data_IF_593765415495
#
_entry.id   IF_593765415495
#
_cell.length_a   1.000
_cell.length_b   1.000
_cell.length_c   1.000
_cell.angle_alpha   90.00
_cell.angle_beta   90.00
_cell.angle_gamma   90.00
#
_symmetry.space_group_name_H-M   'P 1'
#
loop_
_entity.id
_entity.type
_entity.pdbx_description
1 polymer ?
#
# COMPACT_ATOMS: atom_id res chain seq x y z
N UNK A 1 -33.84 -12.03 5.43
CA UNK A 1 -33.09 -11.99 4.17
C UNK A 1 -33.59 -10.65 3.09
N UNK A 2 -32.63 -9.41 3.65
CA UNK A 2 -32.16 -8.58 2.95
C UNK A 2 -31.78 -8.42 1.45
N UNK A 3 -32.11 -9.26 0.45
CA UNK A 3 -31.53 -9.34 -0.66
C UNK A 3 -31.09 -8.17 -1.82
N UNK A 4 -31.31 -7.03 -1.34
CA UNK A 4 -30.24 -5.45 -1.83
C UNK A 4 -30.51 -4.67 -0.83
N UNK A 5 -29.34 -3.54 -0.61
CA UNK A 5 -29.28 -2.37 0.30
C UNK A 5 -29.07 -1.48 -0.20
N UNK A 6 -29.32 -0.14 -0.41
CA UNK A 6 -29.19 1.10 -0.64
C UNK A 6 -28.51 2.24 -0.22
N UNK A 7 -27.62 2.76 -0.16
CA UNK A 7 -27.29 3.36 0.60
C UNK A 7 -26.56 5.00 -0.52
N UNK A 8 -28.41 6.17 -0.53
CA UNK A 8 -27.24 6.73 -1.58
C UNK A 8 -27.28 8.36 -0.68
N UNK A 9 -26.03 9.04 -0.60
CA UNK A 9 -25.48 9.61 -0.72
C UNK A 9 -25.03 10.85 -1.86
N UNK A 10 -25.52 12.22 -1.51
CA UNK A 10 -24.60 13.26 -3.01
C UNK A 10 -23.11 13.02 -2.79
N UNK A 11 -22.23 12.52 -2.10
CA UNK A 11 -20.74 12.30 -1.66
C UNK A 11 -20.59 10.70 -1.88
N UNK A 12 -21.54 9.94 -1.33
CA UNK A 12 -21.40 8.39 -1.57
C UNK A 12 -22.39 7.78 -2.14
N UNK A 13 -21.89 6.22 -3.14
CA UNK A 13 -23.14 5.95 -3.27
C UNK A 13 -22.34 3.99 -2.78
N UNK A 14 -23.49 3.36 -2.17
CA UNK A 14 -23.02 1.66 -1.79
C UNK A 14 -24.19 1.29 -1.94
N UNK A 15 -24.00 0.05 -2.94
CA UNK A 15 -24.73 -0.94 -3.11
C UNK A 15 -24.38 -2.24 -2.71
N UNK A 16 -25.25 -2.47 -1.79
CA UNK A 16 -25.15 -4.02 -1.17
C UNK A 16 -26.10 -5.20 -1.72
N UNK A 17 -25.38 -6.03 -2.44
CA UNK A 17 -26.06 -7.15 -3.82
C UNK A 17 -26.77 -8.02 -2.55
N UNK A 18 -25.80 -8.44 -1.91
CA UNK A 18 -26.23 -9.66 -0.82
C UNK A 18 -25.81 -9.53 0.78
N UNK A 19 -26.61 -9.45 1.64
CA UNK A 19 -26.52 -9.03 2.72
C UNK A 19 -27.31 -10.12 3.88
N UNK A 20 -26.53 -11.21 4.02
CA UNK A 20 -26.46 -12.17 5.48
C UNK A 20 -26.00 -11.87 6.67
N UNK A 21 -27.19 -11.83 7.73
CA UNK A 21 -26.90 -11.85 9.09
C UNK A 21 -27.54 -12.44 9.91
N UNK A 22 -27.02 -13.07 11.02
CA UNK A 22 -27.43 -14.01 12.14
C UNK A 22 -26.63 -13.50 13.16
N UNK A 23 -27.11 -14.65 14.60
CA UNK A 23 -25.91 -13.89 15.32
C UNK A 23 -24.97 -14.77 15.39
N UNK A 24 -24.07 -15.81 14.80
CA UNK A 24 -23.18 -16.04 14.22
C UNK A 24 -22.43 -15.93 12.95
N UNK A 25 -22.89 -15.07 12.42
CA UNK A 25 -22.72 -14.80 10.86
C UNK A 25 -23.02 -13.40 10.15
N UNK A 26 -22.20 -12.83 9.42
CA UNK A 26 -22.41 -11.46 9.08
C UNK A 26 -21.72 -11.45 7.88
N UNK A 27 -22.35 -11.60 6.42
CA UNK A 27 -21.91 -11.51 5.24
C UNK A 27 -22.51 -10.53 4.31
N UNK A 28 -21.53 -9.72 3.80
CA UNK A 28 -21.93 -8.44 2.67
C UNK A 28 -21.34 -8.45 1.60
N UNK A 29 -21.59 -8.25 0.15
CA UNK A 29 -20.97 -7.99 -1.06
C UNK A 29 -21.81 -6.74 -1.50
N UNK A 30 -20.84 -5.91 -2.33
CA UNK A 30 -21.57 -4.85 -2.66
C UNK A 30 -20.49 -3.70 -4.04
N UNK A 31 -20.68 -2.83 -4.38
CA UNK A 31 -20.20 -1.60 -4.94
C UNK A 31 -20.51 0.07 -4.24
N UNK A 32 -19.13 0.69 -3.79
CA UNK A 32 -19.28 1.67 -3.85
C UNK A 32 -18.80 2.65 -5.12
N UNK A 33 -19.26 3.86 -5.07
CA UNK A 33 -18.94 5.00 -5.71
C UNK A 33 -18.85 6.29 -4.72
N UNK A 34 -17.27 6.94 -4.75
CA UNK A 34 -17.33 7.93 -4.55
C UNK A 34 -17.38 9.19 -5.79
N UNK A 35 -18.12 9.74 -6.33
CA UNK A 35 -18.31 10.83 -7.78
C UNK A 35 -17.54 11.95 -7.47
N UNK A 36 -17.23 12.47 -6.38
CA UNK A 36 -16.05 13.36 -6.14
C UNK A 36 -15.77 13.80 -4.53
N UNK A 37 -14.22 13.08 -4.73
CA UNK A 37 -13.34 13.59 -3.68
C UNK A 37 -13.41 14.46 -3.30
N UNK A 38 -13.87 15.68 -4.22
CA UNK A 38 -13.45 17.08 -3.37
C UNK A 38 -14.13 17.55 -1.99
N UNK A 39 -15.43 16.38 -1.76
CA UNK A 39 -16.11 16.74 -1.00
C UNK A 39 -15.63 15.74 0.47
N UNK A 40 -14.64 15.07 0.22
CA UNK A 40 -14.07 14.59 1.40
C UNK A 40 -12.41 15.58 1.72
N UNK A 41 -12.34 16.54 0.90
CA UNK A 41 -11.20 17.45 0.96
C UNK A 41 -10.73 18.14 2.40
N UNK A 42 -11.61 18.45 3.14
CA UNK A 42 -11.79 19.01 4.45
C UNK A 42 -11.37 18.15 5.95
N UNK A 43 -11.77 16.58 5.13
CA UNK A 43 -11.25 15.89 6.64
C UNK A 43 -9.68 15.00 5.72
N UNK A 44 -9.48 15.07 4.77
CA UNK A 44 -8.53 14.70 3.98
C UNK A 44 -6.99 16.36 4.35
N UNK A 45 -7.72 17.57 4.65
CA UNK A 45 -6.85 18.51 4.25
C UNK A 45 -6.21 18.71 3.54
N UNK A 46 -6.54 17.87 2.32
CA UNK A 46 -5.67 17.82 0.96
C UNK A 46 -6.62 18.62 0.20
N UNK A 47 -6.57 19.10 -1.27
CA UNK A 47 -7.17 19.41 -2.01
C UNK A 47 -8.02 18.11 -3.33
N UNK A 48 -8.30 17.05 -2.23
CA UNK A 48 -8.32 15.87 -3.28
C UNK A 48 -9.64 16.32 -3.96
N UNK A 49 -9.22 15.60 -5.52
CA UNK A 49 -10.37 15.71 -6.56
C UNK A 49 -9.99 13.99 -7.27
N UNK A 50 -11.57 13.90 -8.13
CA UNK A 50 -11.60 13.16 -8.71
C UNK A 50 -13.01 11.60 -8.32
N UNK A 51 -12.86 10.78 -8.56
CA UNK A 51 -13.86 9.89 -8.21
C UNK A 51 -13.36 8.21 -7.94
N UNK A 52 -13.83 7.67 -7.01
CA UNK A 52 -13.37 6.60 -6.79
C UNK A 52 -14.93 5.88 -6.85
N UNK A 53 -14.27 4.25 -7.74
CA UNK A 53 -14.99 3.56 -7.52
C UNK A 53 -14.89 1.73 -7.19
N UNK A 54 -15.60 0.91 -6.61
CA UNK A 54 -14.63 -0.17 -6.20
C UNK A 54 -15.67 -1.14 -5.88
N UNK A 55 -15.59 -2.56 -5.40
CA UNK A 55 -16.22 -4.03 -5.26
C UNK A 55 -15.42 -3.76 -3.78
N UNK A 56 -16.37 -4.66 -2.91
CA UNK A 56 -16.36 -5.40 -1.87
C UNK A 56 -16.90 -6.37 -1.17
N UNK A 57 -16.44 -7.67 -0.53
CA UNK A 57 -16.55 -8.51 0.00
C UNK A 57 -16.58 -8.59 1.22
N UNK A 58 -16.93 -8.76 2.18
CA UNK A 58 -16.67 -8.99 3.92
C UNK A 58 -17.84 -10.01 4.18
N UNK A 59 -16.92 -10.87 5.15
CA UNK A 59 -17.54 -11.84 5.91
C UNK A 59 -17.11 -11.55 7.38
N UNK A 60 -17.81 -12.12 8.68
CA UNK A 60 -17.40 -11.97 9.90
C UNK A 60 -18.16 -12.56 10.64
N UNK A 61 -17.65 -13.29 11.61
CA UNK A 61 -18.10 -13.72 12.95
C UNK A 61 -18.16 -13.30 14.13
N UNK A 62 -19.55 -12.92 14.52
CA UNK A 62 -20.11 -11.82 15.75
C UNK A 62 -19.45 -12.57 16.94
N UNK A 63 -20.02 -13.72 16.98
CA UNK A 63 -19.52 -14.70 18.45
C UNK A 63 -18.09 -14.38 18.40
N UNK A 64 -16.75 -14.58 17.01
CA UNK A 64 -15.96 -15.34 17.57
C UNK A 64 -14.83 -13.76 17.17
N UNK A 65 -15.42 -12.59 17.02
CA UNK A 65 -15.11 -11.02 16.34
C UNK A 65 -13.92 -11.30 15.45
N UNK A 66 -14.40 -12.28 14.25
CA UNK A 66 -13.37 -12.66 13.42
C UNK A 66 -14.06 -11.71 12.23
N UNK A 67 -13.00 -11.68 11.12
CA UNK A 67 -13.74 -11.70 9.80
C UNK A 67 -12.38 -11.29 8.56
N UNK A 68 -13.24 -11.26 7.74
CA UNK A 68 -12.74 -11.29 6.22
C UNK A 68 -13.21 -10.08 5.32
N UNK A 69 -12.12 -9.53 4.48
CA UNK A 69 -12.60 -8.41 3.30
C UNK A 69 -11.43 -8.47 2.34
N UNK A 70 -12.59 -8.62 1.24
CA UNK A 70 -11.50 -8.43 0.00
C UNK A 70 -12.03 -6.91 -0.51
N UNK A 71 -11.69 -5.89 -0.91
CA UNK A 71 -11.81 -4.61 -1.21
C UNK A 71 -10.56 -4.29 -3.03
N UNK A 72 -11.59 -3.84 -3.80
CA UNK A 72 -10.97 -3.45 -5.05
C UNK A 72 -11.79 -2.28 -5.37
N UNK A 73 -10.17 -1.26 -5.46
CA UNK A 73 -10.92 0.28 -5.55
C UNK A 73 -10.60 0.95 -7.19
N UNK A 74 -10.74 1.50 -7.74
CA UNK A 74 -10.15 2.05 -8.96
C UNK A 74 -10.55 3.70 -8.73
N UNK A 75 -9.28 4.47 -9.61
CA UNK A 75 -9.82 5.92 -9.09
C UNK A 75 -10.19 6.18 -11.15
N UNK A 76 -11.01 7.57 -10.61
CA UNK A 76 -10.54 8.25 -12.35
C UNK A 76 -10.17 10.28 -11.69
N UNK A 77 -9.30 10.46 -12.65
CA UNK A 77 -9.17 11.62 -13.08
C UNK A 77 -8.54 11.95 -11.35
N UNK A 78 -7.92 10.96 -10.27
CA UNK A 78 -7.13 11.28 -8.95
C UNK A 78 -6.40 12.46 -8.63
N UNK A 79 -6.45 13.61 -8.29
CA UNK A 79 -5.66 14.38 -7.58
C UNK A 79 -5.71 14.15 -5.93
N UNK A 80 -4.74 13.76 -5.41
CA UNK A 80 -4.31 13.77 -3.77
C UNK A 80 -4.46 15.38 -3.33
N UNK A 81 -3.78 16.37 -4.36
CA UNK A 81 -2.95 17.32 -3.62
C UNK A 81 -1.25 17.55 -3.45
N UNK A 82 -0.88 16.00 -3.42
CA UNK A 82 0.07 15.77 -2.73
C UNK A 82 1.01 15.33 -3.77
N UNK A 83 1.67 16.59 -4.78
CA UNK A 83 2.40 16.64 -6.25
C UNK A 83 3.33 14.87 -6.20
N UNK A 84 3.64 14.72 -5.34
CA UNK A 84 4.77 13.41 -5.39
C UNK A 84 4.26 12.25 -5.65
N UNK A 85 2.63 12.06 -4.56
CA UNK A 85 1.20 11.03 -5.14
C UNK A 85 1.00 11.33 -6.44
N UNK A 86 0.80 12.71 -6.42
CA UNK A 86 -0.20 12.19 -7.81
C UNK A 86 0.88 12.52 -8.91
N UNK A 87 2.07 12.61 -9.19
CA UNK A 87 2.95 11.91 -9.94
C UNK A 87 3.04 10.46 -10.07
N UNK A 88 3.48 10.15 -8.94
CA UNK A 88 3.52 8.13 -8.66
C UNK A 88 1.82 7.64 -9.27
N UNK A 89 0.78 8.11 -8.37
CA UNK A 89 -0.81 7.34 -8.65
C UNK A 89 -0.46 7.56 -10.00
N UNK A 90 -0.80 8.81 -10.51
CA UNK A 90 -1.66 9.22 -11.87
C UNK A 90 -2.61 9.73 -11.58
N UNK A 91 -3.71 9.36 -12.80
CA UNK A 91 -5.30 10.35 -12.40
C UNK A 91 -5.79 8.43 -12.82
N UNK A 92 -5.79 7.47 -12.69
CA UNK A 92 -6.42 6.35 -12.93
C UNK A 92 -5.76 5.05 -12.06
N UNK A 93 -4.86 5.17 -10.61
CA UNK A 93 -4.73 4.03 -9.85
C UNK A 93 -5.69 3.13 -9.59
N UNK A 94 -5.40 1.52 -9.53
CA UNK A 94 -6.18 0.26 -9.62
C UNK A 94 -5.15 0.51 -7.64
N UNK A 95 -6.01 -0.41 -6.75
CA UNK A 95 -5.81 -0.74 -5.35
C UNK A 95 -6.38 -1.81 -5.15
N UNK A 96 -5.87 -2.97 -4.79
CA UNK A 96 -6.95 -4.21 -4.08
C UNK A 96 -6.05 -4.27 -3.10
N UNK A 97 -6.97 -5.03 -1.84
CA UNK A 97 -6.78 -5.45 -0.60
C UNK A 97 -7.47 -6.75 -0.17
N UNK A 98 -6.87 -8.14 0.31
CA UNK A 98 -7.75 -9.42 0.97
C UNK A 98 -6.67 -9.40 2.10
N UNK A 99 -7.81 -9.39 3.05
CA UNK A 99 -7.02 -10.00 4.87
C UNK A 99 -8.19 -10.14 5.70
N UNK A 100 -7.86 -10.82 6.78
CA UNK A 100 -8.61 -11.00 7.39
C UNK A 100 -8.31 -10.70 9.11
N UNK A 101 -9.25 -10.80 10.11
CA UNK A 101 -8.84 -10.41 11.61
C UNK A 101 -9.45 -11.05 12.68
N UNK A 102 -8.68 -11.18 13.49
CA UNK A 102 -9.58 -11.67 14.73
C UNK A 102 -9.46 -10.77 16.37
N UNK A 103 -10.77 -11.20 16.86
CA UNK A 103 -10.66 -10.20 18.60
C UNK A 103 -9.63 -10.17 19.20
N UNK A 104 -8.14 -11.18 18.96
CA UNK A 104 -7.39 -11.23 20.07
C UNK A 104 -6.18 -10.26 19.28
N UNK A 105 -6.42 -9.40 18.26
CA UNK A 105 -5.67 -8.79 17.13
C UNK A 105 -4.92 -9.40 16.44
N UNK A 106 -4.94 -10.79 15.97
CA UNK A 106 -4.49 -11.23 15.10
C UNK A 106 -5.24 -10.42 13.69
N UNK A 107 -4.50 -10.49 12.31
CA UNK A 107 -4.20 -9.93 11.11
C UNK A 107 -3.79 -10.81 10.68
N UNK A 108 -4.30 -10.70 8.82
CA UNK A 108 -3.38 -11.59 8.07
C UNK A 108 -4.06 -10.22 6.60
N UNK A 109 -3.20 -10.18 5.92
CA UNK A 109 -2.77 -9.16 4.77
C UNK A 109 -2.56 -10.42 3.79
N UNK A 110 -3.37 -11.28 3.16
CA UNK A 110 -3.06 -12.57 2.28
C UNK A 110 -2.40 -11.81 0.92
N UNK A 111 -2.74 -10.28 0.94
CA UNK A 111 -2.47 -9.76 -0.21
C UNK A 111 -2.90 -8.34 -0.41
N UNK A 112 -2.23 -7.39 -0.65
CA UNK A 112 -2.49 -5.86 -0.96
C UNK A 112 -1.18 -5.28 -2.48
N UNK A 113 -1.66 -5.02 -2.96
CA UNK A 113 -1.61 -4.75 -4.34
C UNK A 113 -1.89 -3.05 -5.08
N UNK A 114 -1.16 -2.13 -5.14
CA UNK A 114 -1.49 -0.69 -5.68
C UNK A 114 -0.88 -0.50 -6.99
N UNK A 115 -1.34 -0.06 -8.06
CA UNK A 115 -1.28 0.14 -9.32
C UNK A 115 -1.30 1.78 -9.64
N UNK A 116 0.18 2.46 -9.70
CA UNK A 116 -0.33 3.82 -10.39
C UNK A 116 0.54 3.92 -11.42
N UNK A 117 0.26 4.67 -11.97
CA UNK A 117 1.76 5.73 -13.30
C UNK A 117 2.58 5.34 -13.28
N UNK A 118 3.27 5.40 -12.70
CA UNK A 118 4.49 5.29 -12.04
C UNK A 118 5.63 4.21 -10.89
N UNK A 119 4.39 3.81 -10.30
CA UNK A 119 4.57 3.23 -9.18
C UNK A 119 3.93 1.72 -9.07
N UNK A 120 4.29 0.63 -9.20
CA UNK A 120 3.37 -0.60 -8.38
C UNK A 120 4.01 -0.86 -7.28
N UNK A 121 2.88 -1.68 -6.08
CA UNK A 121 3.49 -1.89 -4.76
C UNK A 121 2.39 -3.09 -4.62
N UNK A 122 3.08 -4.71 -4.07
CA UNK A 122 2.28 -5.31 -3.68
C UNK A 122 3.06 -5.78 -2.35
N UNK A 123 2.20 -6.44 -1.23
CA UNK A 123 2.29 -6.60 0.19
C UNK A 123 1.49 -7.80 0.88
N UNK A 124 2.28 -8.49 1.47
CA UNK A 124 1.63 -9.18 2.16
C UNK A 124 1.86 -9.80 3.60
N UNK A 125 1.64 -9.96 4.98
CA UNK A 125 1.77 -10.41 6.00
C UNK A 125 0.68 -10.82 7.08
N UNK A 126 1.38 -10.74 8.52
CA UNK A 126 0.23 -11.19 9.57
C UNK A 126 1.35 -9.97 10.56
N UNK A 127 0.16 -9.86 11.41
CA UNK A 127 0.49 -9.57 12.86
C UNK A 127 -0.60 -9.73 13.91
N UNK A 128 0.02 -10.09 14.82
CA UNK A 128 -1.13 -10.18 15.93
C UNK A 128 -0.12 -8.72 16.95
N UNK A 129 -0.75 -9.05 18.66
CA UNK A 129 -0.43 -7.81 19.70
C UNK A 129 1.52 -7.89 19.99
N UNK A 130 2.20 -8.90 19.70
CA UNK A 130 3.50 -9.24 19.92
C UNK A 130 4.26 -9.41 18.88
N UNK A 131 4.04 -9.81 17.79
CA UNK A 131 5.09 -10.08 16.40
C UNK A 131 4.17 -9.60 14.94
N UNK A 132 5.16 -9.28 13.94
CA UNK A 132 4.80 -9.24 12.88
C UNK A 132 5.67 -9.56 11.76
N UNK A 133 5.33 -10.08 11.00
CA UNK A 133 5.79 -11.10 10.04
C UNK A 133 5.16 -10.54 8.13
N UNK A 134 6.03 -9.51 7.55
CA UNK A 134 5.47 -8.80 6.49
C UNK A 134 6.44 -8.73 5.49
N UNK A 135 6.14 -9.03 4.15
CA UNK A 135 6.99 -8.19 3.07
C UNK A 135 6.18 -7.97 2.03
N UNK A 136 7.04 -6.65 1.67
CA UNK A 136 6.37 -5.64 0.46
C UNK A 136 7.26 -5.60 -0.33
N UNK A 137 7.17 -5.96 -1.86
CA UNK A 137 7.88 -5.05 -3.15
C UNK A 137 7.21 -4.27 -3.53
N UNK A 138 8.03 -3.04 -4.27
CA UNK A 138 7.67 -1.50 -4.84
C UNK A 138 8.70 -1.50 -5.91
N UNK A 139 8.19 -1.60 -7.28
CA UNK A 139 8.93 -1.00 -8.32
C UNK A 139 8.59 0.64 -8.26
N UNK A 140 9.61 1.66 -9.16
CA UNK A 140 9.06 2.72 -9.18
C UNK A 140 10.01 2.72 -10.82
N UNK A 141 9.27 3.52 -11.52
CA UNK A 141 9.81 3.23 -12.93
C UNK A 141 10.47 4.44 -12.81
N UNK A 142 10.44 5.99 -13.01
CA UNK A 142 11.18 6.58 -12.31
C UNK A 142 11.68 7.48 -11.16
N UNK A 143 12.91 7.17 -10.56
CA UNK A 143 13.39 8.14 -9.11
C UNK A 143 13.33 9.34 -9.37
N UNK A 144 12.78 9.96 -10.46
CA UNK A 144 13.16 11.35 -10.53
C UNK A 144 11.72 12.28 -10.32
N UNK A 145 10.78 11.50 -9.85
CA UNK A 145 9.50 11.71 -9.41
C UNK A 145 9.47 11.79 -7.99
N UNK A 146 10.71 11.30 -7.06
CA UNK A 146 11.11 11.62 -5.95
C UNK A 146 12.16 12.07 -5.84
N UNK A 147 13.08 12.03 -6.26
CA UNK A 147 14.22 13.35 -6.22
C UNK A 147 15.09 13.68 -7.42
N UNK A 148 14.93 14.86 -7.61
CA UNK A 148 14.82 15.65 -9.23
C UNK A 148 15.81 15.65 -9.25
N UNK A 149 16.88 14.71 -8.59
CA UNK A 149 18.92 14.89 -8.79
C UNK A 149 18.78 13.58 -9.42
N UNK A 150 17.79 12.31 -9.59
CA UNK A 150 17.93 11.28 -9.98
C UNK A 150 17.20 10.86 -11.13
N UNK A 151 17.13 9.47 -11.91
CA UNK A 151 16.48 9.25 -12.88
C UNK A 151 16.72 7.83 -13.23
N UNK A 152 15.61 7.18 -13.56
CA UNK A 152 15.62 5.62 -13.73
C UNK A 152 14.76 4.61 -12.40
N UNK A 153 14.66 3.82 -13.15
CA UNK A 153 13.46 2.57 -12.15
C UNK A 153 14.44 2.08 -10.85
N UNK A 154 13.39 1.57 -9.69
CA UNK A 154 13.76 1.46 -8.71
C UNK A 154 13.41 0.32 -8.46
N UNK A 155 13.83 -1.06 -8.18
CA UNK A 155 12.71 -2.58 -7.45
C UNK A 155 13.59 -2.12 -5.74
N UNK A 156 12.35 -2.37 -4.81
CA UNK A 156 12.56 -2.08 -3.68
C UNK A 156 11.61 -3.46 -3.30
N UNK A 157 12.12 -4.36 -2.22
CA UNK A 157 12.34 -5.85 -1.29
C UNK A 157 12.62 -5.26 -0.10
N UNK A 158 11.49 -5.73 0.61
CA UNK A 158 11.40 -5.52 2.19
C UNK A 158 10.73 -6.32 2.60
N UNK A 159 11.26 -6.85 4.16
CA UNK A 159 11.00 -7.83 4.81
C UNK A 159 10.66 -7.53 6.19
N UNK A 160 9.79 -7.63 7.27
CA UNK A 160 9.48 -6.79 8.67
C UNK A 160 9.24 -8.22 9.39
N UNK A 161 10.15 -8.59 10.11
CA UNK A 161 9.63 -9.73 11.34
C UNK A 161 10.42 -9.02 13.02
N UNK A 162 9.18 -10.01 13.14
CA UNK A 162 10.14 -9.88 15.10
C UNK A 162 8.78 -9.42 16.08
N UNK A 163 9.32 -9.01 17.15
CA UNK A 163 8.59 -8.16 18.12
C UNK A 163 7.71 -6.72 17.68
N UNK A 164 6.68 -6.23 17.68
CA UNK A 164 6.15 -5.02 16.98
C UNK A 164 6.90 -4.16 17.68
N UNK A 165 7.01 -4.04 18.88
CA UNK A 165 8.02 -3.18 19.75
C UNK A 165 9.24 -2.91 19.00
N UNK A 166 10.51 -3.64 18.38
CA UNK A 166 11.15 -3.25 17.85
C UNK A 166 11.76 -4.40 16.65
N UNK A 167 10.65 -4.18 15.61
CA UNK A 167 10.88 -5.33 14.61
C UNK A 167 11.97 -4.97 13.53
N UNK A 168 12.45 -6.13 13.36
CA UNK A 168 14.07 -5.75 11.72
C UNK A 168 13.28 -6.21 10.78
N UNK A 169 13.64 -4.97 10.12
CA UNK A 169 13.44 -4.52 8.52
C UNK A 169 14.41 -5.38 7.71
N UNK A 170 14.40 -5.92 7.27
CA UNK A 170 15.62 -6.05 5.65
C UNK A 170 15.12 -5.22 4.01
N UNK A 171 15.61 -4.60 3.82
CA UNK A 171 15.42 -4.13 2.52
C UNK A 171 16.48 -4.30 1.64
N UNK A 172 16.18 -4.69 0.06
CA UNK A 172 17.48 -4.78 -0.80
C UNK A 172 16.80 -4.17 -1.69
N UNK A 173 17.06 -2.50 -2.36
CA UNK A 173 16.82 -2.11 -3.37
C UNK A 173 18.18 -2.16 -4.49
N UNK A 174 17.36 -1.96 -6.15
CA UNK A 174 18.17 -2.72 -6.74
C UNK A 174 17.86 -1.40 -7.84
N UNK A 175 18.82 -1.38 -8.96
CA UNK A 175 18.51 -0.55 -10.45
C UNK A 175 19.88 -0.80 -11.44
N UNK A 176 19.15 -0.92 -12.89
CA UNK A 176 19.57 -1.53 -13.64
C UNK A 176 20.03 0.08 -14.26
N UNK A 177 19.06 0.97 -14.22
CA UNK A 177 19.52 2.41 -15.31
C UNK A 177 19.34 3.69 -14.86
N UNK A 178 19.81 3.51 -13.17
CA UNK A 178 20.06 4.82 -12.26
C UNK A 178 20.91 6.16 -12.96
N UNK A 179 20.71 7.26 -12.99
CA UNK A 179 21.24 8.58 -12.65
C UNK A 179 21.20 8.91 -11.74
N UNK A 180 22.60 9.38 -11.05
CA UNK A 180 22.31 10.49 -9.77
C UNK A 180 23.41 11.47 -10.69
N UNK A 181 22.96 12.81 -10.15
CA UNK A 181 23.58 14.01 -10.38
C UNK A 181 23.75 14.04 -12.02
N UNK A 182 23.49 13.39 -12.89
CA UNK A 182 23.75 13.35 -14.32
C UNK A 182 24.68 12.13 -14.81
N UNK A 183 25.07 11.32 -13.64
CA UNK A 183 26.08 10.25 -13.69
C UNK A 183 25.55 9.05 -14.11
N UNK A 184 25.62 8.29 -14.89
CA UNK A 184 24.78 6.42 -15.19
C UNK A 184 25.40 6.03 -13.71
N UNK A 185 24.49 5.19 -12.59
CA UNK A 185 24.95 4.41 -11.76
C UNK A 185 24.23 3.16 -12.65
N UNK A 186 25.54 2.39 -12.58
CA UNK A 186 24.76 0.64 -13.27
C UNK A 186 25.15 -0.51 -12.70
N UNK A 187 24.25 -1.37 -12.43
CA UNK A 187 24.10 -2.17 -11.19
C UNK A 187 24.12 -1.88 -10.01
N UNK A 188 23.06 -0.78 -9.39
CA UNK A 188 23.17 -0.32 -7.89
C UNK A 188 22.46 -1.21 -7.49
N UNK A 189 23.13 -1.98 -6.06
CA UNK A 189 22.52 -2.59 -4.93
C UNK A 189 22.81 -1.79 -3.63
N UNK A 190 21.30 -1.83 -2.73
CA UNK A 190 21.77 -1.17 -1.59
C UNK A 190 20.53 -2.38 -1.04
N UNK A 191 21.53 -2.77 -0.13
CA UNK A 191 20.97 -3.50 1.30
C UNK A 191 21.05 -2.57 2.50
N UNK A 192 19.83 -2.79 3.61
CA UNK A 192 19.84 -2.30 4.49
C UNK A 192 19.30 -3.29 5.76
N UNK A 193 20.12 -3.15 7.03
CA UNK A 193 19.26 -4.40 7.89
C UNK A 193 18.69 -2.89 9.01
N UNK A 194 17.63 -3.15 9.32
CA UNK A 194 17.14 -1.81 10.58
C UNK A 194 16.54 -2.65 11.72
N UNK A 195 16.84 -2.27 12.66
CA UNK A 195 16.17 -2.77 13.91
C UNK A 195 15.21 -1.62 14.40
N UNK A 196 14.09 -1.34 14.38
CA UNK A 196 13.35 -0.40 14.35
C UNK A 196 12.89 -0.09 16.35
N UNK A 197 13.90 0.04 17.13
CA UNK A 197 13.61 -0.14 18.08
C UNK A 197 13.40 1.40 18.55
N UNK A 198 12.25 1.59 19.47
CA UNK A 198 11.69 2.72 19.27
C UNK A 198 12.55 3.75 20.47
N UNK A 199 13.18 3.28 20.93
CA UNK A 199 14.44 3.84 22.48
C UNK A 199 15.97 3.96 21.15
N UNK A 200 15.94 2.87 21.02
CA UNK A 200 17.39 2.79 20.56
C UNK A 200 17.89 2.35 18.67
N UNK A 201 17.04 2.79 17.87
CA UNK A 201 16.92 2.39 16.44
C UNK A 201 18.40 1.98 15.96
N UNK A 202 18.62 0.84 15.53
CA UNK A 202 20.23 0.84 14.43
C UNK A 202 20.00 0.10 12.97
N UNK A 203 20.62 0.39 12.49
CA UNK A 203 20.98 0.36 10.88
C UNK A 203 22.42 0.13 10.28
N UNK A 204 22.29 -0.81 9.65
CA UNK A 204 23.17 -1.34 8.70
C UNK A 204 22.83 -1.16 7.52
N UNK A 205 23.49 -0.22 7.12
CA UNK A 205 23.52 -0.49 5.50
C UNK A 205 24.47 -0.48 4.43
N UNK A 206 24.59 -1.25 3.90
CA UNK A 206 25.89 -1.65 2.30
C UNK A 206 25.10 -1.46 1.18
N UNK A 207 25.98 -0.57 0.46
CA UNK A 207 25.87 0.01 -1.21
C UNK A 207 26.90 -0.26 -1.81
N UNK A 208 26.62 -1.47 -3.31
CA UNK A 208 27.43 -1.58 -4.37
C UNK A 208 27.22 -0.97 -5.64
N UNK A 209 27.86 -0.52 -6.75
CA UNK A 209 27.35 -0.19 -8.24
C UNK A 209 28.94 0.14 -8.45
N UNK A 210 28.50 0.75 -9.97
CA UNK A 210 29.62 1.18 -10.81
C UNK A 210 29.28 2.71 -11.41
N UNK A 211 29.94 3.60 -11.38
CA UNK A 211 29.72 5.01 -12.00
C UNK A 211 30.90 4.67 -12.86
N UNK A 212 30.69 5.64 -13.53
CA UNK A 212 31.32 5.93 -14.85
C UNK A 212 32.83 4.65 -15.18
N UNK A 213 32.21 3.39 -15.06
CA UNK A 213 32.91 2.51 -15.09
C UNK A 213 34.05 1.79 -13.66
N UNK A 214 33.52 2.36 -12.55
CA UNK A 214 34.19 2.45 -11.39
C UNK A 214 33.71 1.61 -10.41
N UNK A 215 33.83 0.76 -9.64
CA UNK A 215 33.24 0.40 -8.61
C UNK A 215 33.01 1.01 -7.34
N UNK A 216 31.79 1.48 -6.94
CA UNK A 216 31.81 2.16 -5.42
C UNK A 216 31.35 0.87 -4.60
N UNK A 217 31.66 0.88 -3.58
CA UNK A 217 31.08 0.38 -2.28
C UNK A 217 30.89 1.03 -0.96
N UNK A 218 30.04 0.63 -0.05
CA UNK A 218 29.95 1.62 1.08
C UNK A 218 29.53 1.01 2.37
#
# INVERSE_FOLDING_TARGET
>A
ELTRAEIRHPAAEIILTDVAASTTSASGNGTFRLPDLARFAALAKQDLKGALSGEFTASADPSDLAGSAEVSVSAQDLETGIALADGLLGPAPNLSLQGDFTADGEAEVSRLSLEGQAVALSASGSANPETVDARANVKLSDLGLVDPRASGGLDLDATIEGPVSKPQIAANLTSQDLALLGKAVDALRLNADIVADRTAPTAQVSLAGTVDGKEISG
#
